data_IF_443482020515
#
_entry.id   IF_443482020515
#
_cell.length_a   1.000
_cell.length_b   1.000
_cell.length_c   1.000
_cell.angle_alpha   90.00
_cell.angle_beta   90.00
_cell.angle_gamma   90.00
#
_symmetry.space_group_name_H-M   'P 1'
#
loop_
_entity.id
_entity.type
_entity.pdbx_description
1 polymer ?
#
# COMPACT_ATOMS: atom_id res chain seq x y z
N UNK A 1 5.64 0.43 18.10
CA UNK A 1 6.70 1.41 17.32
C UNK A 1 8.39 0.56 16.98
N UNK A 2 9.09 1.09 16.53
CA UNK A 2 10.36 1.15 16.10
C UNK A 2 11.30 1.88 16.30
N UNK A 3 12.50 1.55 16.04
CA UNK A 3 13.67 3.26 15.47
C UNK A 3 13.91 3.85 14.26
N UNK A 4 12.56 3.06 13.90
CA UNK A 4 12.55 3.28 12.06
C UNK A 4 11.18 3.51 12.08
N UNK A 5 10.30 4.67 13.08
CA UNK A 5 9.16 5.35 12.92
C UNK A 5 8.13 4.19 13.75
N UNK A 6 6.88 4.97 13.42
CA UNK A 6 5.50 4.27 14.06
C UNK A 6 4.73 3.94 12.80
N UNK A 7 4.26 2.48 12.99
CA UNK A 7 3.46 1.59 11.97
C UNK A 7 2.05 1.23 12.73
N UNK A 8 1.48 1.58 11.72
CA UNK A 8 0.10 1.01 11.65
C UNK A 8 -0.14 -0.27 10.98
N UNK A 9 -0.80 -1.05 11.29
CA UNK A 9 -1.35 -1.85 9.96
C UNK A 9 -2.65 -2.17 10.04
N UNK A 10 -3.61 -2.02 8.49
CA UNK A 10 -4.95 -2.97 8.15
C UNK A 10 -4.90 -3.63 6.82
N UNK A 11 -6.21 -4.28 6.58
CA UNK A 11 -5.95 -5.55 5.26
C UNK A 11 -6.77 -5.12 4.39
N UNK A 12 -6.35 -5.27 3.00
CA UNK A 12 -7.05 -4.89 1.97
C UNK A 12 -8.46 -3.70 1.98
N UNK A 13 -9.73 -4.32 1.97
CA UNK A 13 -10.55 -3.51 1.98
C UNK A 13 -10.85 -2.44 3.50
N UNK A 14 -10.16 -2.58 3.98
CA UNK A 14 -10.37 -1.32 5.18
C UNK A 14 -9.67 -0.33 4.55
N UNK A 15 -8.86 -0.13 3.60
CA UNK A 15 -8.42 1.18 3.00
C UNK A 15 -9.58 2.15 2.59
N UNK A 16 -10.78 1.81 2.41
CA UNK A 16 -11.78 2.14 1.93
C UNK A 16 -12.69 2.71 3.44
N UNK A 17 -12.41 2.73 4.37
CA UNK A 17 -13.26 2.85 5.48
C UNK A 17 -12.58 3.96 6.68
N UNK A 18 -13.01 4.53 7.08
CA UNK A 18 -12.56 5.68 8.24
C UNK A 18 -11.84 4.45 9.24
N UNK A 19 -12.38 3.55 10.09
CA UNK A 19 -12.04 2.54 10.92
C UNK A 19 -11.05 1.61 10.43
N UNK A 20 -9.86 0.99 10.52
CA UNK A 20 -9.51 1.69 11.63
C UNK A 20 -8.32 3.24 10.34
N UNK A 21 -8.26 2.74 9.14
CA UNK A 21 -7.85 3.20 8.49
C UNK A 21 -6.92 4.86 8.48
N UNK A 22 -7.92 5.29 8.86
CA UNK A 22 -8.35 6.57 8.94
C UNK A 22 -7.38 7.24 10.30
N UNK A 23 -8.33 6.42 11.48
CA UNK A 23 -8.11 6.87 12.64
C UNK A 23 -6.44 6.41 12.89
N UNK A 24 -6.00 5.43 12.21
CA UNK A 24 -4.17 5.22 12.38
C UNK A 24 -3.33 6.51 11.95
N UNK A 25 -4.05 6.97 10.85
CA UNK A 25 -3.11 8.17 10.78
C UNK A 25 -3.45 9.78 11.75
N UNK A 26 -4.84 9.96 11.65
CA UNK A 26 -5.32 11.27 12.36
C UNK A 26 -4.90 11.34 14.03
N UNK A 27 -5.19 10.16 14.43
CA UNK A 27 -5.51 10.15 16.13
C UNK A 27 -3.82 9.30 16.61
N UNK A 28 -3.51 8.38 15.80
CA UNK A 28 -2.51 7.69 16.49
C UNK A 28 -0.86 8.54 15.35
N UNK A 29 -1.09 9.28 14.81
CA UNK A 29 -0.04 9.55 13.74
C UNK A 29 0.92 8.54 13.41
N UNK A 30 0.77 7.45 12.80
CA UNK A 30 1.39 6.67 11.94
C UNK A 30 2.17 7.18 11.31
N UNK A 31 4.10 6.82 10.99
CA UNK A 31 4.80 7.26 9.82
C UNK A 31 4.01 5.94 8.72
N UNK A 32 3.89 5.10 9.06
CA UNK A 32 4.05 4.00 7.75
C UNK A 32 2.81 3.23 8.36
N UNK A 33 2.26 3.18 6.84
CA UNK A 33 1.30 1.37 7.01
C UNK A 33 1.98 0.47 6.25
N UNK A 34 1.84 -0.54 7.22
CA UNK A 34 2.37 -2.25 6.51
C UNK A 34 0.70 -2.47 6.14
N UNK A 35 0.46 -3.01 4.89
CA UNK A 35 -0.42 -3.20 3.95
C UNK A 35 -0.64 -4.61 3.53
N UNK A 36 -1.24 -6.00 3.85
CA UNK A 36 -1.52 -7.29 3.46
C UNK A 36 -2.45 -6.86 2.49
N UNK A 37 -2.49 -7.50 1.06
CA UNK A 37 -4.16 -7.69 0.46
C UNK A 37 -3.77 -8.67 -0.61
N UNK A 38 -5.04 -9.09 -0.96
CA UNK A 38 -5.69 -9.56 -2.33
C UNK A 38 -6.42 -8.87 -3.10
N UNK A 39 -5.46 -8.03 -3.34
CA UNK A 39 -6.92 -6.83 -4.16
C UNK A 39 -7.02 -7.13 -5.64
N UNK A 40 -8.14 -7.29 -5.87
CA UNK A 40 -8.90 -7.51 -7.52
C UNK A 40 -8.91 -6.17 -8.01
N UNK A 41 -8.14 -5.76 -9.31
CA UNK A 41 -8.45 -4.77 -9.83
C UNK A 41 -9.26 -4.42 -10.34
N UNK A 42 -10.02 -3.31 -10.29
CA UNK A 42 -11.29 -2.57 -11.11
C UNK A 42 -10.81 -1.13 -11.97
N UNK A 43 -10.50 -1.39 -13.25
CA UNK A 43 -10.34 -0.22 -13.44
C UNK A 43 -11.45 0.52 -13.62
N UNK A 44 -11.67 1.99 -13.75
CA UNK A 44 -10.51 3.07 -14.01
C UNK A 44 -9.95 3.61 -12.87
N UNK A 45 -10.40 3.52 -11.63
CA UNK A 45 -10.04 3.93 -10.00
C UNK A 45 -9.04 2.84 -9.35
N UNK A 46 -9.94 1.52 -9.22
CA UNK A 46 -9.34 0.71 -7.93
C UNK A 46 -8.54 -0.16 -8.23
N UNK A 47 -7.68 -0.05 -9.36
CA UNK A 47 -6.09 -0.46 -9.58
C UNK A 47 -5.47 -0.32 -8.57
N UNK A 48 -4.41 -1.64 -7.62
CA UNK A 48 -4.26 -1.77 -6.61
C UNK A 48 -3.11 -0.67 -6.88
N UNK A 49 -2.32 -0.51 -7.39
CA UNK A 49 -0.97 0.15 -7.74
C UNK A 49 -1.35 1.66 -7.73
N UNK A 50 -2.61 1.80 -8.24
CA UNK A 50 -3.38 3.66 -8.34
C UNK A 50 -3.65 3.86 -7.30
N UNK A 51 -4.61 3.49 -6.35
CA UNK A 51 -5.48 2.86 -5.75
C UNK A 51 -4.64 3.03 -4.19
N UNK A 52 -3.70 2.33 -3.95
CA UNK A 52 -3.07 2.66 -2.64
C UNK A 52 -1.64 3.58 -2.63
N UNK A 53 -1.37 3.48 -3.64
CA UNK A 53 -0.31 5.37 -3.96
C UNK A 53 -1.04 6.52 -3.75
N UNK A 54 -2.61 6.56 -4.22
CA UNK A 54 -2.81 7.78 -4.26
C UNK A 54 -3.57 7.81 -2.56
N UNK A 55 -3.45 6.40 -1.93
CA UNK A 55 -4.00 6.94 -0.51
C UNK A 55 -3.16 7.19 0.25
N UNK A 56 -1.91 6.78 0.21
CA UNK A 56 -0.42 7.41 0.75
C UNK A 56 -0.06 8.63 0.44
N UNK A 57 -0.30 9.16 -0.95
CA UNK A 57 -0.14 10.71 -1.03
C UNK A 57 -1.12 11.22 -0.14
N UNK A 58 -2.58 10.95 -0.38
CA UNK A 58 -3.42 11.75 0.14
C UNK A 58 -3.21 11.96 1.63
N UNK A 59 -3.00 10.84 2.12
CA UNK A 59 -3.12 10.88 4.22
C UNK A 59 -1.88 11.04 4.42
N UNK A 60 -1.08 11.40 3.46
CA UNK A 60 0.92 12.02 4.28
C UNK A 60 1.50 10.64 4.86
N UNK A 61 1.77 9.62 4.63
CA UNK A 61 2.67 8.54 5.31
C UNK A 61 2.83 7.74 4.12
N UNK A 62 3.89 6.75 4.70
CA UNK A 62 4.62 5.72 3.65
C UNK A 62 3.67 4.81 4.05
N UNK A 63 3.76 3.88 2.75
CA UNK A 63 2.78 2.90 2.84
C UNK A 63 3.21 1.57 2.09
N UNK A 64 3.34 0.19 2.46
CA UNK A 64 3.95 -0.90 2.06
C UNK A 64 2.93 -1.86 1.47
N UNK A 65 2.57 -1.95 0.27
CA UNK A 65 1.30 -2.71 -0.63
C UNK A 65 1.88 -3.74 -0.76
N UNK A 66 1.76 -4.95 0.29
CA UNK A 66 1.70 -6.15 -0.04
C UNK A 66 0.55 -7.58 -1.25
N UNK A 67 0.27 -7.08 -1.97
CA UNK A 67 -0.67 -8.06 -3.14
C UNK A 67 -0.37 -9.38 -3.35
N UNK A 68 -1.24 -10.05 -3.14
CA UNK A 68 -1.21 -11.75 -3.98
C UNK A 68 -1.40 -11.53 -5.69
N UNK A 69 -0.37 -11.88 -5.74
CA UNK A 69 -0.26 -12.66 -7.64
C UNK A 69 -1.24 -13.70 -7.85
N UNK A 70 -2.65 -13.15 -8.59
CA UNK A 70 -3.20 -14.18 -9.06
C UNK A 70 -3.80 -13.77 -10.18
N UNK A 71 -3.03 -13.23 -11.58
CA UNK A 71 -3.37 -12.70 -12.88
C UNK A 71 -4.97 -13.19 -13.45
N UNK A 72 -5.65 -14.27 -12.68
CA UNK A 72 -7.21 -14.42 -13.14
C UNK A 72 -7.75 -13.92 -12.56
N UNK A 73 -7.52 -13.60 -10.94
CA UNK A 73 -8.52 -13.25 -10.68
C UNK A 73 -8.39 -11.68 -10.35
N UNK A 74 -7.53 -11.34 -11.64
CA UNK A 74 -6.76 -9.33 -11.52
C UNK A 74 -6.44 -9.44 -10.08
N UNK A 75 -5.55 -10.14 -9.95
CA UNK A 75 -4.85 -9.48 -8.62
C UNK A 75 -2.86 -9.55 -8.73
N UNK A 76 -2.74 -8.14 -9.11
CA UNK A 76 -1.40 -8.02 -9.15
C UNK A 76 -1.34 -6.66 -8.58
N UNK A 77 -0.23 -5.72 -7.92
CA UNK A 77 -0.20 -4.85 -7.91
C UNK A 77 0.30 -3.93 -6.61
N UNK A 78 1.66 -4.45 -6.12
CA UNK A 78 2.42 -4.46 -4.65
C UNK A 78 3.01 -3.32 -5.32
N UNK A 79 3.69 -2.54 -3.71
CA UNK A 79 4.33 -1.68 -4.44
C UNK A 79 5.07 -1.00 -2.86
N UNK A 80 5.95 0.05 -2.52
CA UNK A 80 6.50 0.89 -1.25
C UNK A 80 6.19 2.39 -2.02
N UNK A 81 5.59 3.15 -1.48
CA UNK A 81 4.94 4.46 -1.76
C UNK A 81 5.01 5.10 -0.35
N UNK A 82 5.62 6.57 -0.63
CA UNK A 82 6.42 7.76 -0.15
C UNK A 82 5.06 8.75 -0.26
N UNK A 83 5.20 9.69 0.54
CA UNK A 83 3.45 10.69 0.13
C UNK A 83 4.02 11.53 -0.60
N UNK A 84 5.02 11.91 -1.48
CA UNK A 84 5.31 12.71 -2.69
C UNK A 84 5.16 11.95 -3.77
N UNK A 85 5.91 10.74 -3.85
CA UNK A 85 5.84 9.74 -4.73
C UNK A 85 5.72 8.25 -4.23
N UNK A 86 5.40 7.57 -5.57
CA UNK A 86 6.03 5.73 -5.66
C UNK A 86 7.20 5.50 -5.74
N UNK A 87 7.97 5.02 -4.62
CA UNK A 87 8.93 4.49 -5.07
C UNK A 87 9.45 3.42 -6.00
N UNK A 88 8.54 2.18 -5.34
CA UNK A 88 8.54 1.26 -6.39
C UNK A 88 7.13 0.69 -6.65
N UNK A 89 6.65 -0.46 -7.39
CA UNK A 89 5.79 -1.03 -7.59
C UNK A 89 5.54 -1.69 -8.87
N UNK A 90 5.06 -2.77 -9.07
CA UNK A 90 4.87 -4.21 -9.61
C UNK A 90 3.50 -4.30 -9.93
N UNK A 91 3.08 -4.53 -10.93
CA UNK A 91 2.09 -5.22 -11.93
C UNK A 91 2.34 -6.07 -12.90
N UNK A 92 1.93 -7.11 -13.25
CA UNK A 92 2.17 -8.27 -13.81
C UNK A 92 0.98 -9.13 -14.63
N UNK A 93 0.41 -8.89 -15.35
CA UNK A 93 -0.93 -9.84 -15.47
C UNK A 93 -0.85 -10.88 -16.41
N UNK A 94 0.80 -11.07 -16.97
CA UNK A 94 1.14 -12.20 -18.22
C UNK A 94 1.98 -13.23 -17.57
N UNK A 95 2.43 -12.99 -16.22
CA UNK A 95 3.44 -14.27 -15.86
C UNK A 95 2.72 -14.76 -14.37
N UNK A 96 2.76 -16.03 -13.84
CA UNK A 96 2.78 -16.52 -12.87
C UNK A 96 3.99 -16.15 -11.75
N UNK A 97 5.13 -15.23 -11.49
CA UNK A 97 6.03 -14.83 -11.01
C UNK A 97 5.69 -14.15 -9.50
N UNK A 98 6.03 -14.61 -8.70
CA UNK A 98 6.23 -13.37 -7.63
C UNK A 98 7.21 -12.17 -7.69
N UNK A 99 7.06 -11.50 -6.95
CA UNK A 99 8.24 -10.05 -7.14
C UNK A 99 8.37 -9.46 -5.43
N UNK A 100 9.77 -9.60 -4.91
CA UNK A 100 10.58 -8.74 -4.62
C UNK A 100 10.54 -7.06 -4.96
N UNK A 101 9.98 -6.29 -4.09
CA UNK A 101 10.74 -5.30 -3.58
C UNK A 101 10.99 -4.39 -2.78
N UNK A 102 12.42 -3.59 -2.88
CA UNK A 102 13.28 -2.62 -1.64
C UNK A 102 13.00 -1.37 -2.60
N UNK A 103 13.03 -0.59 -1.54
CA UNK A 103 13.21 0.73 -1.35
C UNK A 103 13.53 1.61 -0.09
N UNK A 104 14.21 2.71 -0.09
CA UNK A 104 14.72 3.15 0.97
C UNK A 104 13.33 4.32 1.14
N UNK A 105 13.15 4.24 2.05
CA UNK A 105 12.08 5.34 2.80
C UNK A 105 12.79 5.76 4.09
N UNK A 106 12.11 7.45 4.43
CA UNK A 106 12.44 8.22 5.44
C UNK A 106 11.70 7.94 6.52
N UNK A 107 12.02 7.47 7.46
CA UNK A 107 11.30 7.20 9.14
C UNK A 107 10.27 7.78 9.74
N UNK A 108 10.16 9.21 9.31
CA UNK A 108 9.39 10.06 9.48
C UNK A 108 9.11 11.45 8.34
N UNK A 109 8.24 10.82 7.51
CA UNK A 109 8.04 11.28 6.28
C UNK A 109 7.07 12.44 6.30
#
# INVERSE_FOLDING_TARGET
>A
DTVFGRFGIFTCFDILFYDPAVTLVKDFHVDTIVFPTAWMNVLPHLSAIQFHSAWAMGMGVNFLASNIHHPSNRMTGSGIYAPDSPQEFHYDMKTKKGKLLLSKLDSYP
#
